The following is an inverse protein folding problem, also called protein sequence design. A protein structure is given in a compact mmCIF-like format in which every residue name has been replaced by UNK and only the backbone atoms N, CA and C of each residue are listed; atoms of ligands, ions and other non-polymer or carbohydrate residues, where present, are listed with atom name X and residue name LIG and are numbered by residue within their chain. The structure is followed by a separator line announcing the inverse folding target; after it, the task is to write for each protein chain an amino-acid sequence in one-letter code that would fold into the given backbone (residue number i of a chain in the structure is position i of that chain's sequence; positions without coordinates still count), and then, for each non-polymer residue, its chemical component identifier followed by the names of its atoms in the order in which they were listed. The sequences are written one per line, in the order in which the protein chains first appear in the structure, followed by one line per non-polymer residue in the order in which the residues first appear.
data_IF_691669428651
#
_entry.id   IF_691669428651
#
_cell.length_a   1.000
_cell.length_b   1.000
_cell.length_c   1.000
_cell.angle_alpha   90.00
_cell.angle_beta   90.00
_cell.angle_gamma   90.00
#
_symmetry.space_group_name_H-M   'P 1'
#
loop_
_entity.id
_entity.type
_entity.pdbx_description
1 polymer ?
#
# COMPACT_ATOMS: atom_id res chain seq x y z
N UNK A 1 12.81 -5.94 -7.34
CA UNK A 1 12.06 -5.15 -6.60
C UNK A 1 13.38 -4.79 -5.49
N UNK A 2 13.39 -3.57 -5.04
CA UNK A 2 14.10 -3.41 -4.09
C UNK A 2 13.60 -2.77 -3.11
N UNK A 3 13.60 -2.77 -1.71
CA UNK A 3 12.71 -1.79 -0.87
C UNK A 3 13.88 -1.20 -0.68
N UNK A 4 14.18 0.29 0.13
CA UNK A 4 14.64 1.35 0.63
C UNK A 4 14.60 0.66 2.51
N UNK A 5 15.75 0.28 2.78
CA UNK A 5 15.71 0.24 4.61
C UNK A 5 17.26 0.27 5.54
N UNK A 6 17.03 0.75 6.38
CA UNK A 6 18.32 1.02 7.10
C UNK A 6 17.97 -0.27 8.10
N UNK A 7 19.39 -0.72 9.00
CA UNK A 7 19.26 -1.96 9.75
C UNK A 7 19.39 -1.40 11.46
N UNK A 8 18.58 -1.38 11.99
CA UNK A 8 18.57 -0.73 13.85
C UNK A 8 18.63 -1.71 14.15
N UNK A 9 19.18 -1.63 15.33
CA UNK A 9 19.34 -2.62 16.72
C UNK A 9 18.90 -1.86 17.92
N UNK A 10 18.11 -2.93 18.45
CA UNK A 10 17.66 -3.34 19.91
C UNK A 10 18.18 -3.50 20.83
N UNK A 11 18.63 -2.90 21.78
CA UNK A 11 18.91 -3.67 22.60
C UNK A 11 18.37 -4.31 23.42
N UNK A 12 18.28 -5.58 24.02
CA UNK A 12 17.38 -6.36 25.05
C UNK A 12 17.37 -5.32 26.03
N UNK A 13 16.54 -5.23 27.08
CA UNK A 13 16.23 -4.65 28.28
C UNK A 13 16.65 -5.68 29.45
N UNK A 14 16.42 -6.85 28.86
CA UNK A 14 16.83 -7.78 30.01
C UNK A 14 18.08 -8.45 30.30
N UNK A 15 19.51 -7.61 29.81
CA UNK A 15 20.66 -7.61 29.55
C UNK A 15 21.05 -9.04 29.25
N UNK A 16 20.79 -10.06 28.56
CA UNK A 16 21.60 -10.86 27.96
C UNK A 16 21.85 -10.79 26.81
N UNK A 17 22.64 -9.22 26.48
CA UNK A 17 23.37 -9.19 25.00
C UNK A 17 22.92 -9.86 23.49
N UNK A 18 21.77 -10.20 23.45
CA UNK A 18 21.25 -10.49 22.40
C UNK A 18 21.08 -9.47 21.79
N UNK A 19 21.54 -8.53 20.68
CA UNK A 19 20.88 -7.62 20.35
C UNK A 19 20.04 -7.73 19.37
N UNK A 20 18.66 -7.31 19.08
CA UNK A 20 17.86 -7.79 18.19
C UNK A 20 17.75 -6.71 16.83
N UNK A 21 18.31 -7.41 15.67
CA UNK A 21 18.45 -6.55 14.24
C UNK A 21 17.07 -6.01 13.50
N UNK A 22 16.48 -5.42 13.18
CA UNK A 22 15.09 -5.08 12.19
C UNK A 22 15.04 -4.35 11.33
N UNK A 23 14.70 -4.36 10.48
CA UNK A 23 14.67 -3.47 8.86
C UNK A 23 13.85 -2.40 9.31
N UNK A 24 14.57 -1.32 9.05
CA UNK A 24 13.40 0.21 9.03
C UNK A 24 13.19 0.69 7.69
N UNK A 25 12.22 0.36 7.03
CA UNK A 25 11.80 0.69 5.83
C UNK A 25 11.38 2.41 5.85
N UNK A 26 12.54 2.61 5.10
CA UNK A 26 12.70 4.51 4.66
C UNK A 26 10.93 4.76 4.36
N UNK A 27 10.51 5.83 5.56
CA UNK A 27 8.70 6.18 4.69
C UNK A 27 9.08 6.97 3.89
N UNK A 28 8.86 7.65 2.81
CA UNK A 28 8.69 8.41 1.66
C UNK A 28 7.06 9.32 2.04
N UNK A 29 6.97 10.31 1.49
CA UNK A 29 5.92 10.87 1.62
C UNK A 29 4.83 9.93 0.96
N UNK A 30 3.59 9.56 1.07
CA UNK A 30 2.69 9.40 -0.13
C UNK A 30 2.50 9.95 -0.43
N UNK A 31 2.58 9.46 -2.16
CA UNK A 31 1.89 10.46 -3.41
C UNK A 31 0.49 10.40 -2.98
N UNK A 32 -0.02 11.36 -3.84
CA UNK A 32 -1.84 12.43 -3.07
C UNK A 32 -2.14 11.85 -4.27
N UNK A 33 -3.52 11.30 -4.01
CA UNK A 33 -4.42 10.77 -5.26
C UNK A 33 -4.33 11.28 -6.48
N UNK A 34 -4.26 12.83 -7.11
CA UNK A 34 -4.83 13.43 -7.80
C UNK A 34 -2.76 12.58 -8.77
N UNK A 35 -1.58 12.65 -8.03
CA UNK A 35 -0.50 11.84 -8.31
C UNK A 35 -0.55 10.75 -9.01
N UNK A 36 -1.54 9.83 -8.45
CA UNK A 36 -1.40 8.59 -8.64
C UNK A 36 -2.93 8.70 -10.00
N UNK A 37 -3.60 9.09 -9.58
CA UNK A 37 -4.59 9.19 -11.41
C UNK A 37 -3.50 9.60 -12.42
N UNK A 38 -2.84 10.49 -11.86
CA UNK A 38 -2.10 11.26 -13.36
C UNK A 38 -0.87 9.91 -13.44
N UNK A 39 -0.37 9.00 -12.64
CA UNK A 39 0.57 8.14 -13.15
C UNK A 39 -0.03 6.92 -13.69
N UNK A 40 -1.57 6.57 -13.31
CA UNK A 40 -2.12 5.62 -14.19
C UNK A 40 -2.72 5.94 -15.30
N UNK A 41 -3.33 7.12 -15.39
CA UNK A 41 -3.66 7.40 -17.12
C UNK A 41 -2.17 7.33 -17.78
N UNK A 42 -1.41 7.91 -17.40
CA UNK A 42 0.09 7.88 -18.24
C UNK A 42 0.61 6.80 -18.46
N UNK A 43 0.22 5.68 -17.75
CA UNK A 43 0.32 4.54 -17.80
C UNK A 43 -0.28 3.36 -18.61
N UNK A 44 -1.35 4.24 -19.09
CA UNK A 44 -2.69 3.29 -19.56
C UNK A 44 -2.90 4.24 -20.41
N UNK A 45 -4.34 3.55 -21.58
CA UNK A 45 -5.01 4.46 -22.57
C UNK A 45 -5.93 5.26 -21.99
N UNK A 46 -6.23 5.64 -20.63
CA UNK A 46 -7.38 5.87 -19.84
C UNK A 46 -7.03 7.62 -19.79
N UNK A 47 -7.73 8.49 -20.14
CA UNK A 47 -7.92 9.85 -19.47
C UNK A 47 -8.03 9.59 -17.50
N UNK A 48 -7.45 10.99 -17.07
CA UNK A 48 -7.63 10.69 -15.69
C UNK A 48 -8.65 10.94 -15.19
N UNK A 49 -9.92 11.66 -15.76
CA UNK A 49 -11.48 11.39 -15.29
C UNK A 49 -11.46 10.02 -15.54
N UNK A 50 -11.50 8.91 -16.49
CA UNK A 50 -11.66 7.60 -16.63
C UNK A 50 -11.16 6.84 -14.96
N UNK A 51 -9.62 7.08 -15.27
CA UNK A 51 -9.16 6.34 -13.66
C UNK A 51 -9.84 6.82 -12.66
N UNK A 52 -10.07 8.21 -12.51
CA UNK A 52 -10.76 8.67 -11.37
C UNK A 52 -12.29 7.79 -10.98
N UNK A 53 -12.65 7.55 -11.91
CA UNK A 53 -14.18 6.90 -12.10
C UNK A 53 -14.00 5.42 -11.94
N UNK A 54 -12.79 4.41 -12.44
CA UNK A 54 -12.03 3.38 -12.27
C UNK A 54 -11.98 2.78 -10.33
N UNK A 55 -11.70 3.98 -10.00
CA UNK A 55 -11.08 3.56 -8.74
C UNK A 55 -11.63 3.95 -7.61
N UNK A 56 -12.76 4.96 -8.21
CA UNK A 56 -14.03 5.42 -7.07
C UNK A 56 -15.07 4.01 -7.33
N UNK A 57 -15.41 3.21 -8.54
CA UNK A 57 -16.28 1.83 -8.81
C UNK A 57 -15.43 0.94 -7.60
N UNK A 58 -14.25 1.20 -7.57
CA UNK A 58 -13.43 -0.12 -7.01
C UNK A 58 -13.51 -0.11 -5.66
N UNK A 59 -13.72 1.51 -5.30
CA UNK A 59 -13.90 1.85 -3.73
C UNK A 59 -15.49 1.23 -3.36
N UNK A 60 -16.08 1.79 -3.91
CA UNK A 60 -18.27 0.91 -3.81
C UNK A 60 -17.87 -0.45 -3.61
N UNK A 61 -17.02 -1.01 -4.62
CA UNK A 61 -17.09 -2.32 -4.68
C UNK A 61 -16.92 -3.31 -3.51
N UNK A 62 -15.54 -2.41 -2.86
CA UNK A 62 -15.03 -2.65 -2.06
C UNK A 62 -15.54 -2.58 -0.54
N UNK A 63 -16.51 -1.43 -0.21
CA UNK A 63 -17.40 -0.95 0.70
C UNK A 63 -18.74 -2.11 1.15
N UNK A 64 -19.18 -2.53 -0.63
CA UNK A 64 -20.29 -3.25 -0.30
C UNK A 64 -19.90 -4.70 0.50
N UNK A 65 -18.58 -5.41 -0.51
CA UNK A 65 -18.16 -6.44 0.47
C UNK A 65 -17.71 -6.42 1.68
N UNK A 66 -17.13 -5.29 2.13
CA UNK A 66 -16.35 -5.24 3.50
C UNK A 66 -17.53 -5.35 4.28
N UNK A 67 -18.69 -4.26 4.13
CA UNK A 67 -20.16 -4.77 4.83
C UNK A 67 -21.06 -5.92 4.65
N UNK A 68 -20.69 -6.74 4.09
CA UNK A 68 -20.84 -8.23 4.28
C UNK A 68 -20.28 -9.09 4.97
N UNK A 69 -18.80 -8.45 5.14
CA UNK A 69 -17.88 -9.48 5.83
C UNK A 69 -16.89 -10.29 5.10
N UNK A 70 -17.29 -9.85 3.79
CA UNK A 70 -16.68 -10.60 2.85
C UNK A 70 -15.29 -9.95 2.40
N UNK A 71 -14.25 -10.66 2.29
CA UNK A 71 -12.80 -10.82 1.80
C UNK A 71 -12.65 -9.77 0.00
N UNK A 72 -12.18 -9.08 -0.24
CA UNK A 72 -12.29 -8.38 -1.31
C UNK A 72 -10.72 -9.06 -2.20
N UNK A 73 -10.73 -9.16 -3.27
CA UNK A 73 -9.57 -9.60 -3.65
C UNK A 73 -9.60 -8.69 -4.61
N UNK A 74 -8.28 -8.18 -4.74
CA UNK A 74 -7.87 -7.07 -5.85
C UNK A 74 -6.81 -7.88 -6.48
N UNK A 75 -7.25 -7.85 -8.20
CA UNK A 75 -6.22 -8.63 -8.72
C UNK A 75 -4.61 -7.90 -8.69
N UNK A 76 -3.74 -9.23 -8.84
CA UNK A 76 -2.19 -8.46 -8.96
C UNK A 76 -1.72 -8.07 -7.60
N UNK A 77 -2.92 -7.36 -6.60
CA UNK A 77 -2.48 -7.23 -5.60
C UNK A 77 -2.34 -7.97 -4.36
N UNK A 78 -3.53 -7.82 -4.03
CA UNK A 78 -3.90 -9.22 -2.99
C UNK A 78 -5.52 -9.05 -2.43
N UNK A 79 -5.41 -9.41 -1.03
CA UNK A 79 -6.60 -9.73 -0.53
C UNK A 79 -7.12 -8.28 0.74
N UNK A 80 -8.16 -7.73 0.86
CA UNK A 80 -8.53 -7.02 1.75
C UNK A 80 -9.59 -7.59 2.71
N UNK A 81 -9.51 -7.54 3.92
CA UNK A 81 -10.53 -8.04 4.44
C UNK A 81 -10.75 -6.97 5.66
#
# INVERSE_FOLDING_TARGET
MAIKYEIHYLPNAGGNEETRRFAHIFEQTAMTDKEMISRIARHSCLGEGEVSSVLMKLRDIIEEDLQDGKRVNIPEIGYLS
#
